data_IF_916523605821
#
_entry.id   IF_916523605821
#
_cell.length_a   1.000
_cell.length_b   1.000
_cell.length_c   1.000
_cell.angle_alpha   90.00
_cell.angle_beta   90.00
_cell.angle_gamma   90.00
#
_symmetry.space_group_name_H-M   'P 1'
#
loop_
_entity.id
_entity.type
_entity.pdbx_description
1 polymer ?
#
# COMPACT_ATOMS: atom_id res chain seq x y z
N UNK A 1 27.59 11.51 32.70
CA UNK A 1 27.17 11.56 31.91
C UNK A 1 28.03 12.07 30.99
N UNK A 2 28.39 11.92 29.91
CA UNK A 2 29.12 12.64 28.55
C UNK A 2 28.28 13.16 27.48
N UNK A 3 27.91 14.20 26.98
CA UNK A 3 27.13 14.08 25.81
C UNK A 3 26.80 13.76 25.14
N UNK A 4 27.79 13.27 24.43
CA UNK A 4 27.44 11.86 23.41
C UNK A 4 26.35 10.81 24.18
N UNK A 5 26.43 10.23 25.21
CA UNK A 5 25.62 9.31 25.70
C UNK A 5 24.00 9.69 25.66
N UNK A 6 24.06 11.21 26.00
CA UNK A 6 22.95 11.75 25.98
C UNK A 6 22.16 11.55 24.55
N UNK A 7 22.96 12.47 23.26
CA UNK A 7 23.10 11.97 22.22
C UNK A 7 22.48 11.02 21.35
N UNK A 8 23.23 9.90 21.32
CA UNK A 8 23.09 8.49 21.80
C UNK A 8 21.62 7.61 22.30
N UNK A 9 21.28 8.32 23.41
CA UNK A 9 19.78 7.59 23.79
C UNK A 9 18.58 8.49 23.26
N UNK A 10 18.47 9.65 23.04
CA UNK A 10 18.10 10.46 22.20
C UNK A 10 17.90 9.86 20.63
N UNK A 11 18.60 9.57 20.00
CA UNK A 11 18.45 8.88 18.85
C UNK A 11 17.90 7.63 18.96
N UNK A 12 18.45 7.20 19.88
CA UNK A 12 17.89 5.77 20.23
C UNK A 12 16.20 5.49 20.78
N UNK A 13 15.93 6.77 21.07
CA UNK A 13 14.42 6.95 21.66
C UNK A 13 13.89 7.24 20.45
N UNK A 14 14.27 7.90 19.90
CA UNK A 14 13.79 8.91 18.27
C UNK A 14 13.59 7.97 17.35
N UNK A 15 14.19 6.72 17.07
CA UNK A 15 14.31 5.70 16.29
C UNK A 15 13.53 4.58 16.74
N UNK A 16 13.18 4.16 18.06
CA UNK A 16 12.12 3.23 18.59
C UNK A 16 10.73 2.68 17.77
N UNK A 17 10.44 4.36 18.12
CA UNK A 17 8.90 4.77 17.10
C UNK A 17 8.80 4.14 15.99
N UNK A 18 9.79 4.35 15.09
CA UNK A 18 10.31 4.11 13.54
C UNK A 18 10.61 2.84 13.44
N UNK A 19 11.22 1.61 14.43
CA UNK A 19 10.80 0.15 14.51
C UNK A 19 9.99 -0.63 14.74
N UNK A 20 8.84 0.14 15.46
CA UNK A 20 7.57 -0.13 16.14
C UNK A 20 6.57 0.09 14.79
N UNK A 21 6.67 0.67 13.86
CA UNK A 21 6.08 1.12 13.03
C UNK A 21 5.92 0.41 11.67
N UNK A 22 7.39 0.37 11.53
CA UNK A 22 7.98 -0.97 10.34
C UNK A 22 7.69 -2.32 10.51
N UNK A 23 7.71 -2.59 12.01
CA UNK A 23 7.38 -4.17 12.49
C UNK A 23 5.87 -4.35 11.93
N UNK A 24 4.71 -3.14 12.80
CA UNK A 24 3.16 -2.83 12.81
C UNK A 24 2.83 -3.26 10.64
N UNK A 25 4.09 -2.72 10.03
CA UNK A 25 3.69 -2.48 8.46
C UNK A 25 3.61 -4.52 8.29
N UNK A 26 4.85 -5.05 8.83
CA UNK A 26 5.32 -6.22 8.09
C UNK A 26 4.09 -6.93 8.65
N UNK A 27 4.17 -6.97 10.02
CA UNK A 27 2.40 -7.84 10.37
C UNK A 27 1.55 -7.58 9.66
N UNK A 28 0.67 -6.45 9.39
CA UNK A 28 0.06 -6.35 8.54
C UNK A 28 -0.16 -6.70 7.29
N UNK A 29 0.64 -6.60 6.57
CA UNK A 29 1.12 -7.34 5.20
C UNK A 29 1.16 -9.05 5.57
N UNK A 30 1.68 -9.36 6.30
CA UNK A 30 1.79 -11.00 6.70
C UNK A 30 0.38 -11.51 6.45
N UNK A 31 -0.83 -10.79 7.45
CA UNK A 31 -2.07 -10.72 7.96
C UNK A 31 -2.59 -11.20 6.30
N UNK A 32 -2.94 -9.85 5.87
CA UNK A 32 -3.48 -9.36 4.68
C UNK A 32 -2.77 -10.38 3.11
N UNK A 33 -1.73 -11.28 3.35
CA UNK A 33 -1.75 -12.43 2.36
C UNK A 33 -2.20 -13.13 2.64
N UNK A 34 -2.02 -13.84 4.39
CA UNK A 34 -2.91 -14.98 4.54
C UNK A 34 -4.34 -14.70 4.20
N UNK A 35 -5.20 -13.81 4.35
CA UNK A 35 -6.94 -13.55 4.13
C UNK A 35 -6.79 -13.86 2.78
N UNK A 36 -6.28 -13.10 1.63
CA UNK A 36 -6.20 -13.26 0.00
C UNK A 36 -6.05 -14.91 -0.02
N UNK A 37 -5.04 -15.47 0.49
CA UNK A 37 -4.46 -16.86 0.12
C UNK A 37 -6.08 -17.48 0.42
N UNK A 38 -6.62 -17.80 1.72
CA UNK A 38 -7.84 -18.02 2.68
C UNK A 38 -8.90 -18.10 1.52
N UNK A 39 -9.57 -16.22 1.09
CA UNK A 39 -9.93 -16.09 0.46
C UNK A 39 -10.03 -16.86 -1.20
N UNK A 40 -9.29 -16.77 -1.93
CA UNK A 40 -9.25 -17.59 -3.16
C UNK A 40 -9.41 -18.98 -3.25
N UNK A 41 -9.08 -19.50 -1.68
CA UNK A 41 -9.55 -21.17 -1.21
C UNK A 41 -11.15 -21.45 -0.88
N UNK A 42 -11.60 -20.23 -0.23
CA UNK A 42 -12.89 -20.42 -0.60
C UNK A 42 -14.08 -20.44 -1.66
N UNK A 43 -13.28 -18.97 -2.09
CA UNK A 43 -13.86 -18.96 -3.71
C UNK A 43 -13.91 -19.80 -4.43
N UNK A 44 -12.93 -21.15 -4.70
CA UNK A 44 -12.62 -22.15 -5.18
C UNK A 44 -13.92 -22.92 -4.63
N UNK A 45 -13.80 -23.72 -3.40
CA UNK A 45 -14.63 -24.35 -2.56
C UNK A 45 -16.45 -23.96 -2.76
N UNK A 46 -16.14 -22.39 -2.53
CA UNK A 46 -17.59 -22.10 -3.48
C UNK A 46 -18.15 -22.78 -4.78
N UNK A 47 -16.98 -22.09 -5.76
CA UNK A 47 -17.39 -22.62 -6.63
C UNK A 47 -17.91 -23.93 -7.29
N UNK A 48 -17.02 -24.70 -6.79
CA UNK A 48 -17.03 -26.21 -7.18
C UNK A 48 -17.92 -26.49 -6.59
N UNK A 49 -19.15 -26.09 -5.54
CA UNK A 49 -20.65 -26.63 -4.80
C UNK A 49 -20.02 -27.54 -3.94
N UNK A 50 -18.62 -27.60 -3.33
CA UNK A 50 -18.33 -28.34 -2.45
C UNK A 50 -18.71 -27.30 -0.73
N UNK A 51 -19.73 -28.11 -0.26
CA UNK A 51 -19.90 -27.75 0.77
C UNK A 51 -20.91 -26.47 1.27
N UNK A 52 -21.15 -26.13 2.52
CA UNK A 52 -22.30 -25.30 3.01
C UNK A 52 -22.19 -23.89 2.29
N UNK A 53 -22.76 -23.56 1.40
CA UNK A 53 -22.63 -22.14 0.28
C UNK A 53 -22.57 -20.86 1.84
N UNK A 54 -23.99 -20.97 2.49
CA UNK A 54 -23.86 -20.20 3.00
C UNK A 54 -22.94 -19.85 4.35
N UNK A 55 -22.44 -21.01 5.12
CA UNK A 55 -21.35 -20.76 5.78
C UNK A 55 -20.19 -20.10 5.09
N UNK A 56 -19.92 -20.67 3.72
CA UNK A 56 -18.75 -19.92 2.91
C UNK A 56 -18.80 -18.67 2.45
N UNK A 57 -20.22 -17.93 2.10
CA UNK A 57 -20.56 -16.69 2.00
C UNK A 57 -20.25 -15.69 3.04
N UNK A 58 -20.17 -16.31 4.53
CA UNK A 58 -20.53 -15.30 6.09
C UNK A 58 -18.94 -15.20 5.88
N UNK A 59 -18.29 -16.54 5.89
CA UNK A 59 -16.78 -16.42 5.68
C UNK A 59 -16.00 -15.65 4.68
N UNK A 60 -16.24 -15.61 3.17
CA UNK A 60 -15.64 -14.29 2.43
C UNK A 60 -16.36 -13.11 2.75
N UNK A 61 -17.88 -12.69 3.56
CA UNK A 61 -17.59 -11.31 3.94
C UNK A 61 -16.80 -11.09 5.40
N UNK A 62 -16.53 -11.60 6.10
CA UNK A 62 -15.43 -11.77 7.36
C UNK A 62 -14.19 -11.07 6.68
N UNK A 63 -13.77 -12.18 5.70
CA UNK A 63 -12.86 -12.06 5.24
C UNK A 63 -12.28 -10.48 4.65
N UNK A 64 -13.37 -10.01 3.40
CA UNK A 64 -13.07 -9.06 3.20
C UNK A 64 -13.45 -7.93 3.91
N UNK A 65 -14.46 -7.79 5.11
CA UNK A 65 -14.07 -6.72 6.52
C UNK A 65 -12.92 -7.10 6.96
N UNK A 66 -12.40 -7.87 6.86
CA UNK A 66 -11.13 -7.77 7.76
C UNK A 66 -9.54 -7.41 6.47
N UNK A 67 -9.85 -7.53 5.44
CA UNK A 67 -8.64 -6.82 4.40
C UNK A 67 -8.95 -5.43 4.41
N UNK A 68 -10.45 -5.37 4.26
CA UNK A 68 -10.33 -3.56 3.69
C UNK A 68 -10.56 -2.80 5.42
N UNK A 69 -10.23 -3.09 6.56
CA UNK A 69 -9.70 -2.88 7.79
C UNK A 69 -7.86 -2.90 7.69
N UNK A 70 -7.79 -3.96 7.50
CA UNK A 70 -6.03 -3.78 7.14
C UNK A 70 -5.09 -3.20 6.35
N UNK A 71 -6.00 -2.94 4.92
CA UNK A 71 -5.44 -1.86 4.07
C UNK A 71 -5.66 -0.33 4.70
N UNK A 72 -6.75 -0.26 5.19
CA UNK A 72 -7.35 0.98 5.86
C UNK A 72 -5.41 1.61 6.54
N UNK A 73 -6.01 0.74 7.34
CA UNK A 73 -4.60 0.95 9.05
C UNK A 73 -3.30 0.74 7.94
N UNK A 74 -3.16 -0.05 6.90
CA UNK A 74 -1.68 -0.21 6.40
C UNK A 74 -1.84 1.22 4.96
N UNK A 75 -2.48 2.10 5.46
CA UNK A 75 -2.59 3.03 4.18
C UNK A 75 -2.26 4.72 4.90
N UNK A 76 -2.61 4.29 6.26
CA UNK A 76 -2.42 5.16 7.57
C UNK A 76 -1.32 4.99 7.60
N UNK A 77 -0.47 4.32 8.14
CA UNK A 77 0.53 3.83 8.72
C UNK A 77 1.94 4.01 7.67
N UNK A 78 1.78 4.07 6.67
CA UNK A 78 2.63 4.73 5.11
C UNK A 78 2.43 6.02 4.88
N UNK A 79 1.36 6.84 5.03
CA UNK A 79 0.93 8.61 5.31
C UNK A 79 1.49 8.59 6.40
N UNK A 80 1.76 8.41 7.48
CA UNK A 80 2.21 8.90 8.88
C UNK A 80 4.31 8.80 8.52
N UNK A 81 4.29 7.72 8.07
CA UNK A 81 5.59 7.22 7.90
C UNK A 81 6.34 8.68 6.55
N UNK A 82 5.52 9.08 5.30
CA UNK A 82 5.86 9.81 4.86
C UNK A 82 5.82 11.14 5.08
N UNK A 83 4.58 11.72 6.10
CA UNK A 83 4.97 13.01 6.97
C UNK A 83 5.98 12.91 8.02
N UNK A 84 7.00 12.06 8.75
CA UNK A 84 7.44 11.98 9.42
C UNK A 84 8.84 12.37 8.75
N UNK A 85 9.20 11.80 7.56
CA UNK A 85 10.11 11.73 6.80
C UNK A 85 10.40 13.72 6.13
N UNK A 86 9.07 14.05 6.07
CA UNK A 86 8.74 15.64 5.49
C UNK A 86 9.18 16.43 6.58
N UNK A 87 9.39 16.32 7.68
CA UNK A 87 9.55 16.79 9.14
C UNK A 87 11.04 17.08 9.32
N UNK A 88 11.49 16.30 8.63
CA UNK A 88 13.28 16.01 8.85
C UNK A 88 14.12 16.61 8.01
N UNK A 89 13.42 16.37 6.80
CA UNK A 89 14.01 17.23 5.80
C UNK A 89 14.22 18.77 5.50
N UNK A 90 13.85 19.77 6.50
CA UNK A 90 13.46 21.10 6.72
C UNK A 90 14.53 21.93 6.93
N UNK A 91 15.65 21.64 7.38
CA UNK A 91 16.59 22.43 7.57
C UNK A 91 18.47 21.84 6.07
N UNK A 92 17.96 23.03 5.55
CA UNK A 92 19.70 23.15 4.53
C UNK A 92 18.80 23.39 2.91
N UNK A 93 18.66 24.14 2.96
CA UNK A 93 19.42 25.30 1.85
C UNK A 93 18.82 25.43 0.55
N UNK A 94 18.21 26.42 -0.08
CA UNK A 94 17.84 27.06 -1.46
C UNK A 94 19.49 26.78 -2.07
N UNK A 95 19.18 26.40 -3.31
CA UNK A 95 19.81 26.80 -4.53
C UNK A 95 19.17 25.62 -5.91
N UNK A 96 18.64 26.66 -6.53
CA UNK A 96 18.24 26.05 -8.13
C UNK A 96 19.56 25.42 -8.82
N UNK A 97 18.96 24.25 -9.26
CA UNK A 97 19.73 23.75 -10.34
C UNK A 97 18.71 22.63 -11.01
N UNK A 98 18.11 23.28 -12.24
CA UNK A 98 17.69 22.42 -13.27
C UNK A 98 17.54 20.99 -13.60
N UNK A 99 16.81 20.67 -15.01
CA UNK A 99 16.86 19.67 -15.82
C UNK A 99 16.41 18.19 -15.52
N UNK A 100 14.81 18.51 -16.06
CA UNK A 100 14.42 17.18 -16.81
C UNK A 100 14.01 17.54 -18.06
N UNK A 101 15.20 17.54 -19.02
CA UNK A 101 14.64 16.88 -20.15
C UNK A 101 14.33 15.81 -20.64
N UNK A 102 13.23 15.48 -21.81
CA UNK A 102 12.86 14.10 -22.42
C UNK A 102 12.91 12.69 -22.24
N UNK A 103 11.48 12.69 -22.23
CA UNK A 103 11.22 11.03 -23.06
C UNK A 103 10.37 11.16 -23.74
N UNK A 104 9.86 10.61 -25.20
CA UNK A 104 9.62 10.67 -26.36
C UNK A 104 8.60 9.51 -25.83
N UNK A 105 7.82 9.35 -26.77
CA UNK A 105 7.15 7.79 -27.35
C UNK A 105 5.99 8.04 -27.08
N UNK A 106 4.86 7.43 -27.61
CA UNK A 106 4.42 6.34 -28.75
C UNK A 106 2.85 7.17 -29.30
N UNK A 107 2.29 7.55 -30.50
CA UNK A 107 1.92 7.05 -31.89
C UNK A 107 0.99 5.76 -31.41
N UNK A 108 -0.46 6.36 -31.43
CA UNK A 108 -1.28 5.67 -32.15
C UNK A 108 -2.36 5.76 -33.01
N UNK A 109 -2.17 6.26 -34.57
CA UNK A 109 -2.89 7.17 -35.21
C UNK A 109 -4.00 5.79 -35.44
N UNK A 110 -5.82 6.16 -36.09
CA UNK A 110 -5.90 5.61 -37.06
C UNK A 110 -6.70 4.52 -36.78
N UNK A 111 -8.27 4.12 -37.10
CA UNK A 111 -9.00 4.16 -38.39
C UNK A 111 -10.63 4.16 -38.28
N UNK A 112 -10.88 5.74 -38.49
CA UNK A 112 -12.81 5.80 -38.83
C UNK A 112 -12.63 5.07 -39.65
N UNK A 113 -14.10 4.52 -40.42
CA UNK A 113 -15.30 4.59 -41.25
C UNK A 113 -16.36 4.65 -40.87
N UNK A 114 -16.88 5.76 -40.94
CA UNK A 114 -18.31 5.79 -41.46
C UNK A 114 -18.95 4.66 -42.45
N UNK A 115 -20.28 4.06 -42.42
CA UNK A 115 -21.06 3.55 -43.06
C UNK A 115 -22.48 4.44 -42.92
N UNK A 116 -23.09 5.25 -43.41
CA UNK A 116 -23.97 5.81 -44.10
C UNK A 116 -24.68 5.11 -45.52
N UNK A 117 -26.01 5.27 -45.45
CA UNK A 117 -26.78 4.47 -46.52
C UNK A 117 -26.36 3.29 -47.04
N UNK A 118 -27.50 2.58 -47.62
CA UNK A 118 -28.04 2.54 -48.61
C UNK A 118 -29.54 1.48 -48.47
N UNK A 119 -30.66 1.79 -48.91
CA UNK A 119 -31.74 1.52 -49.40
C UNK A 119 -33.10 0.78 -48.51
#
# INVERSE_FOLDING_TARGET
MKISELIDKADEYLGVENRKRKSKIKCLKHVLDKLRKREKKLELKFAEGRGNKEKISNELALIHAHRKKGLKLLKQLKEEQKESKRSNDTVIDKDDNDNVKDIDKDNEQKMDKDTDDKS
#
